data_IF_737047273711
#
_entry.id   IF_737047273711
#
_cell.length_a   1.000
_cell.length_b   1.000
_cell.length_c   1.000
_cell.angle_alpha   90.00
_cell.angle_beta   90.00
_cell.angle_gamma   90.00
#
_symmetry.space_group_name_H-M   'P 1'
#
loop_
_entity.id
_entity.type
_entity.pdbx_description
1 polymer ?
#
# COMPACT_ATOMS: atom_id res chain seq x y z
N UNK A 1 -6.06 58.87 -47.58
CA UNK A 1 -7.19 58.86 -46.44
C UNK A 1 -7.81 57.68 -46.29
N UNK A 2 -7.56 56.24 -45.23
CA UNK A 2 -8.24 56.03 -43.90
C UNK A 2 -9.67 55.11 -44.64
N UNK A 3 -9.83 53.99 -43.94
CA UNK A 3 -9.44 53.42 -42.79
C UNK A 3 -10.23 51.71 -43.15
N UNK A 4 -9.37 50.95 -42.97
CA UNK A 4 -9.62 49.50 -42.77
C UNK A 4 -8.40 48.90 -41.77
N UNK A 5 -8.26 49.51 -40.98
CA UNK A 5 -7.26 48.75 -39.99
C UNK A 5 -8.44 48.66 -38.32
N UNK A 6 -8.06 48.08 -37.84
CA UNK A 6 -8.70 46.85 -36.59
C UNK A 6 -10.08 46.39 -36.40
N UNK A 7 -10.55 45.16 -35.67
CA UNK A 7 -9.90 45.00 -34.78
C UNK A 7 -10.15 43.64 -34.72
N UNK A 8 -8.99 42.74 -35.01
CA UNK A 8 -8.40 41.33 -34.83
C UNK A 8 -8.15 40.33 -32.95
N UNK A 9 -8.35 41.97 -32.53
CA UNK A 9 -8.37 41.75 -31.17
C UNK A 9 -9.87 41.53 -29.86
N UNK A 10 -10.97 42.03 -31.09
CA UNK A 10 -12.44 42.25 -30.37
C UNK A 10 -12.74 40.41 -29.97
N UNK A 11 -12.26 39.83 -30.77
CA UNK A 11 -12.80 38.26 -30.29
C UNK A 11 -12.32 38.19 -29.39
N UNK A 12 -10.62 37.77 -28.99
CA UNK A 12 -9.83 37.84 -28.35
C UNK A 12 -9.86 37.91 -26.57
N UNK A 13 -10.73 39.45 -26.72
CA UNK A 13 -10.91 40.35 -25.79
C UNK A 13 -12.30 40.13 -25.39
N UNK A 14 -13.33 39.59 -26.08
CA UNK A 14 -13.96 38.83 -25.60
C UNK A 14 -14.30 37.37 -24.93
N UNK A 15 -13.59 36.54 -25.76
CA UNK A 15 -13.03 35.59 -24.53
C UNK A 15 -12.23 35.87 -23.39
N UNK A 16 -11.60 36.38 -23.52
CA UNK A 16 -10.61 36.64 -22.29
C UNK A 16 -11.67 37.17 -21.18
N UNK A 17 -13.14 37.97 -21.42
CA UNK A 17 -13.91 38.71 -20.55
C UNK A 17 -14.83 37.15 -20.22
N UNK A 18 -15.13 36.86 -20.73
CA UNK A 18 -16.02 35.25 -21.28
C UNK A 18 -14.87 34.82 -19.96
N UNK A 19 -14.42 34.34 -20.18
CA UNK A 19 -13.23 33.25 -19.45
C UNK A 19 -13.10 34.38 -18.06
N UNK A 20 -12.54 35.16 -17.58
CA UNK A 20 -12.60 36.08 -16.88
C UNK A 20 -13.98 36.36 -15.76
N UNK A 21 -14.84 35.88 -16.15
CA UNK A 21 -16.48 36.01 -15.86
C UNK A 21 -16.35 34.44 -15.29
N UNK A 22 -16.43 33.06 -16.46
CA UNK A 22 -17.06 32.11 -16.01
C UNK A 22 -16.01 31.16 -15.65
N UNK A 23 -14.91 31.38 -15.28
CA UNK A 23 -13.94 30.86 -14.55
C UNK A 23 -13.62 30.96 -13.27
N UNK A 24 -14.13 32.28 -12.45
CA UNK A 24 -14.80 32.19 -11.15
C UNK A 24 -16.14 31.59 -10.67
N UNK A 25 -16.73 31.86 -11.37
CA UNK A 25 -18.37 31.29 -11.18
C UNK A 25 -18.12 29.21 -11.21
N UNK A 26 -17.29 29.12 -12.16
CA UNK A 26 -17.15 27.76 -12.04
C UNK A 26 -16.47 26.99 -10.72
N UNK A 27 -15.37 28.20 -10.13
CA UNK A 27 -14.40 27.60 -9.31
C UNK A 27 -15.01 27.67 -7.90
N UNK A 28 -16.23 28.55 -7.97
CA UNK A 28 -17.01 29.18 -6.47
C UNK A 28 -18.19 28.01 -6.54
N UNK A 29 -18.73 27.60 -7.84
CA UNK A 29 -20.03 26.47 -7.96
C UNK A 29 -18.73 24.99 -7.27
N UNK A 30 -17.93 24.62 -7.76
CA UNK A 30 -17.33 23.88 -7.13
C UNK A 30 -17.22 23.93 -6.47
N UNK A 31 -16.42 24.78 -5.24
CA UNK A 31 -16.42 24.87 -3.86
C UNK A 31 -17.40 24.96 -2.98
N UNK A 32 -18.21 25.39 -2.96
CA UNK A 32 -19.75 25.10 -2.13
C UNK A 32 -20.37 23.81 -2.49
N UNK A 33 -20.29 23.16 -3.85
CA UNK A 33 -21.10 22.03 -4.23
C UNK A 33 -19.64 20.78 -3.31
N UNK A 34 -18.54 20.74 -2.76
CA UNK A 34 -18.04 20.36 -1.59
C UNK A 34 -18.07 20.34 -0.43
N UNK A 35 -18.07 21.92 0.06
CA UNK A 35 -18.83 21.69 1.35
C UNK A 35 -20.21 21.06 1.62
N UNK A 36 -20.98 21.52 0.68
CA UNK A 36 -22.25 20.64 0.62
C UNK A 36 -22.24 19.13 0.91
N UNK A 37 -21.54 18.61 -0.41
CA UNK A 37 -20.93 17.13 -0.19
C UNK A 37 -20.61 16.50 1.19
N UNK A 38 -19.16 17.38 1.78
CA UNK A 38 -19.11 16.99 2.50
C UNK A 38 -19.58 16.71 4.09
N UNK A 39 -20.66 18.01 4.03
CA UNK A 39 -21.91 17.85 4.82
C UNK A 39 -22.44 16.52 5.47
N UNK A 40 -23.00 16.72 3.91
CA UNK A 40 -23.97 15.00 3.56
C UNK A 40 -23.14 13.86 3.99
N UNK A 41 -22.05 13.77 3.55
CA UNK A 41 -21.16 12.49 3.89
C UNK A 41 -20.89 12.16 5.30
N UNK A 42 -20.84 13.53 6.55
CA UNK A 42 -20.57 13.19 7.57
C UNK A 42 -21.98 12.79 8.58
N UNK A 43 -23.00 13.34 8.39
CA UNK A 43 -24.46 13.18 8.14
C UNK A 43 -24.74 12.09 7.58
N UNK A 44 -24.15 11.27 6.69
CA UNK A 44 -24.35 9.78 6.33
C UNK A 44 -23.70 8.86 7.32
N UNK A 45 -22.28 9.35 7.32
CA UNK A 45 -21.71 8.48 8.47
C UNK A 45 -22.23 8.35 9.92
N UNK A 46 -22.60 9.60 10.69
CA UNK A 46 -22.73 9.59 11.68
C UNK A 46 -24.72 8.69 11.72
N UNK A 47 -25.36 8.75 10.87
CA UNK A 47 -26.35 7.81 10.91
C UNK A 47 -25.63 6.35 10.65
N UNK A 48 -24.98 6.16 10.04
CA UNK A 48 -24.86 4.60 10.43
C UNK A 48 -23.66 4.62 11.77
N UNK A 49 -23.60 5.10 12.46
CA UNK A 49 -22.95 5.19 13.97
C UNK A 49 -21.76 6.10 14.15
N UNK A 50 -20.87 6.27 12.65
CA UNK A 50 -19.84 6.64 13.18
C UNK A 50 -19.52 8.10 13.96
N UNK A 51 -18.79 7.95 14.82
CA UNK A 51 -18.81 9.45 15.93
C UNK A 51 -17.61 10.21 15.32
N UNK A 52 -18.14 11.04 14.21
CA UNK A 52 -16.99 12.33 13.72
C UNK A 52 -17.46 13.78 14.08
N UNK A 53 -16.34 14.17 14.83
CA UNK A 53 -16.09 15.56 15.24
C UNK A 53 -14.73 16.06 14.63
N UNK A 54 -14.87 17.75 14.15
CA UNK A 54 -14.00 18.21 13.40
C UNK A 54 -14.25 19.51 13.50
N UNK A 55 -12.91 20.45 13.23
CA UNK A 55 -13.20 21.83 13.89
C UNK A 55 -13.42 22.45 12.80
N UNK A 56 -12.83 24.19 12.51
CA UNK A 56 -13.53 24.90 11.40
C UNK A 56 -12.98 23.89 10.17
N UNK A 57 -14.17 24.77 8.85
CA UNK A 57 -13.62 23.93 7.57
C UNK A 57 -13.49 25.38 7.07
N UNK A 58 -12.60 25.72 5.86
CA UNK A 58 -12.38 26.61 5.17
C UNK A 58 -11.68 25.78 3.51
N UNK A 59 -12.41 26.68 2.95
CA UNK A 59 -11.95 26.14 1.44
C UNK A 59 -11.35 27.52 0.63
N UNK A 60 -9.77 27.38 0.12
CA UNK A 60 -8.75 28.39 -0.21
C UNK A 60 -8.40 27.86 -1.73
N UNK A 61 -7.53 28.47 -2.10
CA UNK A 61 -7.07 28.18 -3.65
C UNK A 61 -7.55 28.88 -5.14
N UNK A 62 -8.25 30.06 -4.85
CA UNK A 62 -8.33 30.71 -5.82
C UNK A 62 -7.20 31.75 -6.60
N UNK A 63 -6.89 31.50 -7.54
CA UNK A 63 -8.15 30.81 -8.86
C UNK A 63 -7.79 29.38 -9.40
N UNK A 64 -6.94 28.78 -8.67
CA UNK A 64 -5.82 27.59 -8.90
C UNK A 64 -7.01 26.32 -8.42
N UNK A 65 -5.57 25.51 -7.49
CA UNK A 65 -6.57 24.00 -7.16
C UNK A 65 -7.35 25.16 -5.63
N UNK A 66 -8.95 23.81 -5.98
CA UNK A 66 -9.82 24.12 -4.93
C UNK A 66 -8.84 23.47 -3.77
N UNK A 67 -8.39 24.05 -2.44
CA UNK A 67 -8.16 23.89 -1.54
C UNK A 67 -8.87 23.26 -0.13
N UNK A 68 -9.75 22.25 0.29
CA UNK A 68 -10.77 22.16 1.32
C UNK A 68 -9.92 21.83 2.48
N UNK A 69 -9.56 22.58 3.59
CA UNK A 69 -9.38 22.25 4.86
C UNK A 69 -10.07 21.56 6.59
N UNK A 70 -9.96 20.72 6.88
CA UNK A 70 -10.58 20.15 7.63
C UNK A 70 -9.88 20.15 9.13
N UNK A 71 -9.75 21.34 10.25
CA UNK A 71 -8.87 21.10 11.65
C UNK A 71 -9.47 19.90 12.32
N UNK A 72 -8.45 19.46 12.95
CA UNK A 72 -8.89 18.82 14.50
C UNK A 72 -9.69 16.71 13.69
N UNK A 73 -9.77 16.64 12.68
CA UNK A 73 -10.48 15.61 12.67
C UNK A 73 -10.53 14.67 13.46
N UNK A 74 -11.29 14.27 14.25
CA UNK A 74 -11.49 12.92 14.95
C UNK A 74 -12.30 12.07 14.92
N UNK A 75 -12.21 10.97 14.37
CA UNK A 75 -13.54 9.73 13.83
C UNK A 75 -12.99 8.54 14.46
N UNK A 76 -14.16 7.87 14.78
CA UNK A 76 -14.46 6.91 16.16
C UNK A 76 -15.45 5.83 15.44
N UNK A 77 -14.84 4.87 15.22
CA UNK A 77 -16.06 3.78 14.27
C UNK A 77 -16.99 3.23 15.60
N UNK A 78 -18.46 2.52 15.13
CA UNK A 78 -19.77 2.24 15.43
C UNK A 78 -19.22 1.20 16.54
N UNK A 79 -18.39 0.56 16.26
CA UNK A 79 -17.36 -0.89 17.10
C UNK A 79 -16.91 -0.03 18.60
N UNK A 80 -16.09 0.68 17.81
CA UNK A 80 -14.94 1.60 19.23
C UNK A 80 -13.58 1.09 18.93
N UNK A 81 -13.76 -0.21 17.96
CA UNK A 81 -12.58 -0.80 17.29
C UNK A 81 -11.12 -0.13 16.95
N UNK A 82 -11.58 1.33 16.14
CA UNK A 82 -10.53 2.17 16.11
C UNK A 82 -10.91 3.66 16.55
N UNK A 83 -10.37 4.50 16.68
CA UNK A 83 -10.10 5.93 16.66
C UNK A 83 -9.21 6.64 15.71
N UNK A 84 -9.28 7.08 15.22
CA UNK A 84 -8.03 8.28 14.34
C UNK A 84 -8.49 9.53 14.77
N UNK A 85 -7.23 10.13 14.89
CA UNK A 85 -7.02 11.30 14.99
C UNK A 85 -6.16 11.97 14.22
N UNK A 86 -6.36 13.38 13.37
CA UNK A 86 -5.63 13.72 13.01
C UNK A 86 -5.51 15.64 13.27
N UNK A 87 -4.16 16.36 12.70
CA UNK A 87 -4.57 17.82 12.96
C UNK A 87 -5.04 17.98 12.03
N UNK A 88 -3.83 18.11 10.58
CA UNK A 88 -5.52 19.12 9.64
C UNK A 88 -5.22 18.24 8.10
N UNK A 89 -6.55 17.97 7.48
CA UNK A 89 -6.30 17.31 6.45
C UNK A 89 -6.76 18.37 5.08
N UNK A 90 -5.77 18.53 4.40
CA UNK A 90 -6.36 19.16 3.05
C UNK A 90 -7.01 18.26 1.73
N UNK A 91 -7.96 18.57 1.29
CA UNK A 91 -8.62 18.12 0.14
C UNK A 91 -8.41 18.87 -1.28
N UNK A 92 -7.05 18.79 -1.99
CA UNK A 92 -7.24 19.46 -3.00
C UNK A 92 -7.69 18.78 -4.38
N UNK A 93 -8.35 19.66 -5.19
CA UNK A 93 -9.32 19.36 -6.18
C UNK A 93 -8.98 20.46 -7.27
N UNK A 94 -9.04 19.67 -8.60
CA UNK A 94 -8.86 20.81 -9.66
C UNK A 94 -10.36 21.82 -9.99
N UNK A 95 -11.08 22.27 -10.14
CA UNK A 95 -12.15 22.95 -10.63
C UNK A 95 -12.51 22.19 -12.64
N UNK A 96 -11.98 21.82 -12.99
CA UNK A 96 -12.24 21.15 -14.47
C UNK A 96 -11.53 19.80 -14.74
N UNK A 97 -11.20 18.81 -13.08
CA UNK A 97 -10.91 17.55 -13.32
C UNK A 97 -11.98 16.99 -11.99
N UNK A 98 -12.78 16.64 -12.05
CA UNK A 98 -13.61 15.61 -10.73
C UNK A 98 -13.42 14.42 -10.48
N UNK A 99 -12.27 13.75 -11.41
CA UNK A 99 -11.67 12.56 -11.26
C UNK A 99 -10.67 12.39 -10.15
N UNK A 100 -9.34 13.30 -9.93
CA UNK A 100 -8.53 13.61 -9.31
C UNK A 100 -8.81 13.98 -7.92
N UNK A 101 -8.43 13.72 -7.01
CA UNK A 101 -8.27 14.17 -5.06
C UNK A 101 -7.57 13.68 -4.88
N UNK A 102 -6.65 14.74 -4.12
CA UNK A 102 -5.77 14.56 -3.48
C UNK A 102 -5.59 14.98 -2.30
N UNK A 103 -5.41 14.04 -1.23
CA UNK A 103 -5.52 14.43 0.34
C UNK A 103 -4.39 13.98 1.00
N UNK A 104 -4.10 15.35 2.22
CA UNK A 104 -2.45 15.45 2.44
C UNK A 104 -2.57 15.91 3.84
N UNK A 105 -2.55 15.16 4.92
CA UNK A 105 -2.97 14.70 6.18
C UNK A 105 -1.73 15.30 6.70
N UNK A 106 -1.24 16.58 7.47
CA UNK A 106 -0.37 17.03 7.75
C UNK A 106 -0.06 17.11 9.60
N UNK A 107 1.20 16.91 9.83
CA UNK A 107 0.98 16.91 11.23
C UNK A 107 0.68 15.57 11.55
N UNK A 108 0.66 15.29 13.19
CA UNK A 108 0.87 14.05 13.63
C UNK A 108 -0.40 13.31 13.49
N UNK A 109 -0.54 12.10 12.79
CA UNK A 109 -1.63 11.64 12.71
C UNK A 109 -1.81 10.12 13.54
N UNK A 110 -2.64 10.26 14.52
CA UNK A 110 -2.75 8.61 15.13
C UNK A 110 -3.58 7.72 15.14
N UNK A 111 -3.75 6.79 14.95
CA UNK A 111 -4.83 5.65 14.86
C UNK A 111 -4.22 4.97 16.02
N UNK A 112 -5.74 4.80 16.74
CA UNK A 112 -5.51 3.58 18.05
C UNK A 112 -6.54 2.54 17.45
N UNK A 113 -5.99 1.34 17.47
CA UNK A 113 -6.38 -0.26 16.93
C UNK A 113 -7.07 -0.58 18.38
N UNK A 114 -8.10 -1.38 18.81
CA UNK A 114 -8.36 -2.04 19.53
C UNK A 114 -9.25 -3.31 19.15
N UNK A 115 -8.82 -3.98 18.26
CA UNK A 115 -9.36 -5.39 17.41
C UNK A 115 -9.00 -6.51 18.49
N UNK A 116 -9.60 -7.25 18.32
CA UNK A 116 -9.37 -8.64 19.26
C UNK A 116 -7.51 -9.39 18.45
N UNK A 117 -7.34 -8.71 17.88
CA UNK A 117 -6.09 -9.37 17.10
C UNK A 117 -5.21 -8.05 16.65
N UNK A 118 -4.57 -7.21 17.59
CA UNK A 118 -3.95 -7.86 19.09
C UNK A 118 -4.82 -7.45 19.73
N UNK A 119 -4.77 -8.48 21.05
CA UNK A 119 -5.44 -8.38 22.15
C UNK A 119 -5.51 -7.19 22.96
N UNK A 120 -3.97 -6.11 22.99
CA UNK A 120 -3.87 -4.92 23.50
C UNK A 120 -4.24 -4.23 22.42
N UNK A 121 -4.33 -2.63 22.87
CA UNK A 121 -4.37 -1.96 21.70
C UNK A 121 -3.16 -1.24 21.59
N UNK A 122 -3.00 -1.04 19.99
CA UNK A 122 -1.69 -0.51 19.36
C UNK A 122 -2.20 1.21 18.83
N UNK A 123 -1.02 2.44 19.21
CA UNK A 123 -1.27 3.14 18.88
C UNK A 123 0.03 3.55 17.20
N UNK A 124 -0.75 3.49 16.66
CA UNK A 124 0.08 3.83 14.72
C UNK A 124 -0.05 5.36 15.09
N UNK A 125 1.37 5.84 14.59
CA UNK A 125 1.47 7.32 14.53
C UNK A 125 1.78 7.58 13.21
N UNK A 126 1.77 8.32 12.71
CA UNK A 126 2.47 8.99 11.12
C UNK A 126 2.32 10.26 10.95
N UNK A 127 3.77 11.03 10.69
CA UNK A 127 3.81 12.46 10.65
C UNK A 127 3.83 13.33 9.73
N UNK A 128 3.36 12.47 8.43
CA UNK A 128 2.13 12.91 7.56
C UNK A 128 2.04 11.55 6.66
N UNK A 129 0.68 11.72 5.57
CA UNK A 129 0.52 10.99 4.72
C UNK A 129 -0.10 11.98 3.81
N UNK A 130 0.07 11.45 2.12
CA UNK A 130 -0.72 11.45 1.20
C UNK A 130 -1.25 10.57 0.63
N UNK A 131 -2.54 11.15 -0.27
CA UNK A 131 -3.37 10.08 -0.80
C UNK A 131 -3.75 11.34 -1.69
N UNK A 132 -3.41 10.11 -3.08
CA UNK A 132 -3.70 10.45 -4.32
C UNK A 132 -4.86 9.35 -5.36
N UNK A 133 -6.54 10.09 -5.46
CA UNK A 133 -7.00 9.15 -5.94
C UNK A 133 -7.78 9.65 -7.01
N UNK A 134 -7.55 8.80 -8.26
CA UNK A 134 -8.16 8.48 -9.34
C UNK A 134 -9.50 7.79 -9.45
N UNK A 135 -10.63 8.50 -10.16
CA UNK A 135 -11.75 7.84 -10.62
C UNK A 135 -12.47 7.79 -12.05
N UNK A 136 -12.67 6.90 -12.35
CA UNK A 136 -13.33 6.51 -13.96
C UNK A 136 -14.44 7.43 -13.94
N UNK A 137 -14.75 7.25 -15.27
CA UNK A 137 -15.92 7.67 -15.93
C UNK A 137 -17.57 7.45 -15.40
N UNK A 138 -17.20 6.27 -14.70
CA UNK A 138 -18.29 5.41 -14.33
C UNK A 138 -18.68 5.63 -12.49
N UNK A 139 -17.45 6.39 -11.45
CA UNK A 139 -17.53 7.02 -10.61
C UNK A 139 -16.96 5.58 -9.44
N UNK A 140 -16.01 4.89 -10.08
CA UNK A 140 -15.16 3.65 -9.74
C UNK A 140 -13.68 4.44 -9.46
N UNK A 141 -13.28 3.72 -8.59
CA UNK A 141 -11.47 4.06 -8.19
C UNK A 141 -10.89 3.49 -9.71
N UNK A 142 -9.94 4.18 -10.38
CA UNK A 142 -9.08 3.84 -11.02
C UNK A 142 -7.67 3.49 -10.68
N UNK A 143 -7.37 4.56 -9.72
CA UNK A 143 -6.24 4.33 -9.13
C UNK A 143 -6.14 5.15 -8.27
N UNK A 144 -5.23 4.41 -6.88
CA UNK A 144 -5.18 4.69 -5.30
C UNK A 144 -3.88 4.73 -5.13
N UNK A 145 -3.33 5.95 -4.60
CA UNK A 145 -1.62 6.02 -4.43
C UNK A 145 -2.01 6.70 -2.86
N UNK A 146 -0.71 5.87 -1.88
CA UNK A 146 -0.56 5.99 -0.65
C UNK A 146 0.85 6.55 -0.34
N UNK A 147 1.31 7.65 0.08
CA UNK A 147 2.44 7.83 0.35
C UNK A 147 2.62 8.00 1.95
N UNK A 148 2.94 6.90 2.85
CA UNK A 148 3.09 7.15 4.30
C UNK A 148 4.83 7.49 4.93
N UNK A 149 4.57 8.47 6.06
CA UNK A 149 6.38 9.39 6.27
C UNK A 149 6.28 8.47 7.29
N UNK A 150 7.54 8.39 8.35
CA UNK A 150 7.74 8.20 9.68
C UNK A 150 6.50 7.74 10.42
N UNK A 151 6.11 6.43 10.05
CA UNK A 151 5.27 5.67 10.60
C UNK A 151 6.07 4.84 12.22
N UNK A 152 5.57 4.79 12.70
CA UNK A 152 6.05 3.79 13.88
C UNK A 152 4.85 3.75 15.17
N UNK A 153 4.91 2.52 15.19
CA UNK A 153 3.81 1.30 15.88
C UNK A 153 4.37 0.93 17.34
N UNK A 154 3.63 1.77 17.86
CA UNK A 154 3.94 1.47 19.57
C UNK A 154 2.92 1.12 20.76
N UNK A 155 3.13 -0.21 21.61
CA UNK A 155 2.48 -1.27 22.26
C UNK A 155 1.56 0.29 23.21
N UNK A 156 0.63 -0.43 24.89
CA UNK A 156 0.43 0.21 25.23
C UNK A 156 1.71 0.55 26.58
N UNK A 157 2.76 -0.10 26.60
CA UNK A 157 3.38 0.72 27.33
C UNK A 157 4.43 1.59 27.08
N UNK A 158 4.06 2.09 25.93
CA UNK A 158 4.60 3.29 24.79
C UNK A 158 6.14 2.29 24.49
N UNK A 159 6.07 1.06 24.11
CA UNK A 159 7.24 0.29 23.35
C UNK A 159 7.01 0.41 21.82
N UNK A 160 8.27 0.53 20.97
CA UNK A 160 8.03 0.46 19.57
C UNK A 160 8.27 -0.65 19.60
N UNK A 161 6.99 -0.82 18.79
CA UNK A 161 6.77 -2.88 18.35
C UNK A 161 7.56 -2.54 16.67
N UNK A 162 6.94 -1.58 15.96
CA UNK A 162 7.61 -1.19 14.25
C UNK A 162 7.69 -0.29 14.32
N UNK A 163 8.46 0.20 13.53
CA UNK A 163 9.09 1.70 12.89
C UNK A 163 9.49 1.45 11.40
N UNK A 164 8.89 2.53 10.02
CA UNK A 164 9.80 2.64 8.69
C UNK A 164 9.68 4.12 8.32
N UNK A 165 10.17 4.16 8.37
CA UNK A 165 10.82 6.01 7.42
C UNK A 165 9.74 6.18 6.29
N UNK A 166 9.81 4.83 5.16
CA UNK A 166 8.53 5.80 4.06
C UNK A 166 7.88 4.31 4.14
N UNK A 167 6.57 4.55 3.41
CA UNK A 167 5.41 3.43 3.13
C UNK A 167 4.90 4.06 2.01
N UNK A 168 4.90 3.55 0.56
CA UNK A 168 4.63 3.92 -0.70
C UNK A 168 3.73 2.36 -0.80
N UNK A 169 2.49 2.66 -1.56
CA UNK A 169 1.57 1.76 -1.79
C UNK A 169 0.63 2.32 -3.23
N UNK A 170 0.31 1.41 -4.32
CA UNK A 170 -0.36 1.73 -5.50
C UNK A 170 -1.05 0.77 -5.61
N UNK A 171 -2.59 1.15 -6.13
CA UNK A 171 -3.53 0.36 -6.45
C UNK A 171 -4.52 0.69 -7.59
N UNK A 172 -4.17 -0.11 -8.76
CA UNK A 172 -4.94 0.12 -9.93
C UNK A 172 -5.76 -1.06 -9.99
N UNK A 173 -6.94 0.08 -10.58
CA UNK A 173 -7.95 -1.26 -11.62
C UNK A 173 -8.29 -0.69 -12.30
N UNK A 174 -8.67 -1.60 -13.57
CA UNK A 174 -9.15 -1.21 -14.96
C UNK A 174 -10.80 -1.10 -14.95
N UNK A 175 -11.11 -0.31 -16.05
CA UNK A 175 -12.67 0.61 -15.83
C UNK A 175 -13.36 -0.57 -16.20
N UNK A 176 -13.46 -1.87 -16.83
CA UNK A 176 -14.66 -2.93 -16.83
C UNK A 176 -14.35 -3.41 -15.79
N UNK A 177 -15.04 -3.98 -15.29
CA UNK A 177 -15.47 -5.31 -14.36
C UNK A 177 -15.47 -6.40 -15.30
N UNK A 178 -14.27 -7.81 -14.86
CA UNK A 178 -13.77 -8.71 -15.39
C UNK A 178 -15.20 -9.43 -15.68
N UNK A 179 -14.95 -10.53 -16.88
CA UNK A 179 -15.52 -11.03 -16.99
C UNK A 179 -15.04 -12.38 -17.45
N UNK A 180 -13.85 -12.58 -17.37
CA UNK A 180 -12.90 -13.77 -17.46
C UNK A 180 -11.81 -13.90 -16.55
N UNK A 181 -11.89 -15.59 -15.54
CA UNK A 181 -11.18 -15.71 -14.78
C UNK A 181 -9.55 -14.74 -14.80
N UNK A 182 -9.11 -15.05 -15.43
CA UNK A 182 -7.63 -14.57 -16.27
C UNK A 182 -6.94 -13.46 -16.34
N UNK A 183 -8.21 -12.49 -16.08
CA UNK A 183 -7.59 -11.53 -16.94
C UNK A 183 -7.81 -10.23 -15.01
N UNK A 184 -6.29 -9.38 -15.42
CA UNK A 184 -5.67 -9.06 -13.86
C UNK A 184 -6.97 -7.63 -13.22
N UNK A 185 -7.15 -8.45 -12.44
CA UNK A 185 -8.09 -7.76 -11.44
C UNK A 185 -8.31 -5.84 -11.05
N UNK A 186 -7.00 -6.04 -9.86
CA UNK A 186 -6.12 -5.02 -9.45
C UNK A 186 -5.04 -5.05 -9.70
N UNK A 187 -3.64 -4.42 -9.93
CA UNK A 187 -2.34 -4.31 -9.87
C UNK A 187 -2.37 -3.48 -8.81
N UNK A 188 -1.24 -4.21 -7.72
CA UNK A 188 -0.76 -3.06 -6.42
C UNK A 188 0.88 -3.51 -7.10
N UNK A 189 1.48 -2.24 -5.76
CA UNK A 189 2.89 -1.87 -6.08
C UNK A 189 2.83 -1.67 -4.49
N UNK A 190 3.98 -2.14 -3.98
CA UNK A 190 4.04 -1.85 -2.59
C UNK A 190 5.49 -1.32 -2.54
N UNK A 191 5.90 -0.20 -1.53
CA UNK A 191 7.56 -0.36 -1.39
C UNK A 191 7.48 0.30 0.00
N UNK A 192 8.10 -0.11 0.93
CA UNK A 192 8.01 -0.01 2.55
C UNK A 192 10.05 0.10 3.00
N UNK A 193 10.70 0.91 2.97
CA UNK A 193 11.91 1.58 3.20
C UNK A 193 12.39 1.47 4.35
N UNK A 194 13.56 0.81 5.47
CA UNK A 194 13.76 0.57 6.38
C UNK A 194 13.09 1.01 7.49
N UNK A 195 12.20 -0.62 7.47
CA UNK A 195 11.57 -1.38 8.37
C UNK A 195 12.53 -1.61 9.48
N UNK A 196 12.36 -1.12 10.89
CA UNK A 196 13.05 -1.63 12.38
C UNK A 196 12.05 -2.26 12.82
N UNK A 197 12.55 -3.71 13.37
CA UNK A 197 11.90 -4.70 13.80
C UNK A 197 12.27 -4.02 15.59
N UNK A 198 10.98 -5.22 16.65
CA UNK A 198 11.08 -4.46 17.81
C UNK A 198 12.95 -5.11 18.21
N UNK A 199 13.32 -5.01 19.45
CA UNK A 199 14.40 -5.59 19.76
C UNK A 199 14.03 -6.77 20.48
N UNK A 200 13.17 -7.19 20.79
CA UNK A 200 12.14 -8.51 21.35
C UNK A 200 12.79 -9.68 20.35
N UNK A 201 12.25 -8.76 19.12
CA UNK A 201 12.64 -10.19 18.02
C UNK A 201 13.55 -11.12 17.70
N UNK A 202 15.14 -10.35 18.18
CA UNK A 202 16.17 -10.73 18.15
C UNK A 202 16.03 -11.71 16.78
N UNK A 203 16.33 -10.95 15.74
CA UNK A 203 16.35 -12.05 14.25
C UNK A 203 17.20 -12.11 14.30
N UNK A 204 17.88 -13.42 13.43
CA UNK A 204 19.17 -13.75 13.03
C UNK A 204 19.94 -12.46 11.97
N UNK A 205 19.20 -12.06 11.08
CA UNK A 205 19.05 -11.40 10.13
C UNK A 205 19.74 -9.86 10.11
N UNK A 206 19.32 -9.31 11.64
CA UNK A 206 19.49 -8.04 11.97
C UNK A 206 18.29 -7.35 12.15
N UNK A 207 18.01 -6.74 13.22
CA UNK A 207 16.79 -5.72 13.44
C UNK A 207 16.20 -4.43 12.36
N UNK A 208 17.02 -5.06 10.93
CA UNK A 208 16.64 -3.82 9.87
C UNK A 208 16.05 -4.41 8.82
N UNK A 209 14.85 -4.01 8.31
CA UNK A 209 15.25 -4.91 6.88
C UNK A 209 15.10 -3.42 6.00
N UNK A 210 16.37 -3.22 5.25
CA UNK A 210 16.27 -2.41 4.25
C UNK A 210 15.47 -1.70 3.30
N UNK A 211 14.79 -2.62 2.90
CA UNK A 211 13.77 -3.05 1.52
C UNK A 211 12.66 -3.86 1.60
N UNK A 212 11.41 -3.64 1.48
CA UNK A 212 10.33 -5.07 1.50
C UNK A 212 9.63 -3.59 -0.09
N UNK A 213 10.15 -4.19 -1.39
CA UNK A 213 9.09 -3.94 -2.82
C UNK A 213 8.65 -4.89 -3.47
N UNK A 214 7.42 -4.76 -3.94
CA UNK A 214 6.46 -5.93 -4.10
C UNK A 214 5.41 -5.02 -5.24
N UNK A 215 5.58 -6.13 -6.83
CA UNK A 215 4.45 -5.56 -7.66
C UNK A 215 3.44 -6.28 -8.14
N UNK A 216 2.54 -6.58 -7.76
CA UNK A 216 1.80 -7.85 -8.57
C UNK A 216 0.56 -7.42 -9.02
N UNK A 217 -0.12 -8.37 -10.08
CA UNK A 217 -1.09 -8.69 -10.47
C UNK A 217 -2.13 -9.50 -9.75
N UNK A 218 -3.24 -8.85 -9.05
CA UNK A 218 -4.62 -10.02 -8.26
C UNK A 218 -5.61 -10.35 -9.76
N UNK A 219 -5.34 -11.99 -9.81
CA UNK A 219 -6.29 -12.06 -10.76
C UNK A 219 -7.78 -12.63 -10.08
N UNK A 220 -9.09 -13.31 -11.25
CA UNK A 220 -10.02 -13.56 -10.81
C UNK A 220 -10.81 -12.82 -9.72
N UNK A 221 -11.94 -13.43 -9.31
CA UNK A 221 -12.89 -12.53 -8.22
C UNK A 221 -12.50 -12.00 -7.26
N UNK A 222 -12.21 -11.03 -7.03
CA UNK A 222 -11.28 -10.85 -5.96
C UNK A 222 -12.34 -10.99 -4.46
N UNK A 223 -11.98 -11.29 -3.38
CA UNK A 223 -12.59 -11.58 -2.14
C UNK A 223 -13.07 -10.22 -1.86
N UNK A 224 -14.69 -10.84 -1.34
CA UNK A 224 -15.18 -9.51 -1.05
C UNK A 224 -14.87 -8.81 0.91
N UNK A 225 -14.39 -9.97 1.11
CA UNK A 225 -13.62 -9.73 2.49
C UNK A 225 -12.48 -11.09 2.67
N UNK A 226 -11.44 -10.35 3.93
CA UNK A 226 -9.92 -10.79 4.12
C UNK A 226 -10.54 -11.93 5.05
N UNK A 227 -12.34 -12.38 4.86
CA UNK A 227 -12.15 -13.51 5.96
C UNK A 227 -11.68 -14.71 4.97
N UNK A 228 -12.09 -16.07 5.99
CA UNK A 228 -11.44 -17.47 5.59
C UNK A 228 -12.39 -17.89 4.14
N UNK A 229 -13.88 -17.68 4.61
CA UNK A 229 -14.89 -17.92 3.28
C UNK A 229 -14.26 -16.99 2.33
N UNK A 230 -14.04 -15.83 2.52
CA UNK A 230 -13.91 -15.02 1.55
C UNK A 230 -12.41 -15.38 0.48
N UNK A 231 -11.38 -15.54 0.97
CA UNK A 231 -10.64 -16.29 0.28
C UNK A 231 -10.71 -17.82 -0.18
N UNK A 232 -11.09 -17.95 0.72
CA UNK A 232 -11.95 -19.77 -0.03
C UNK A 232 -12.43 -19.52 -1.72
N UNK A 233 -13.27 -18.70 -1.33
CA UNK A 233 -13.93 -18.53 -2.70
C UNK A 233 -13.46 -17.62 -3.63
N UNK A 234 -12.14 -16.95 -3.37
CA UNK A 234 -11.53 -16.42 -4.12
C UNK A 234 -10.49 -17.45 -5.49
N UNK A 235 -10.03 -18.28 -4.02
CA UNK A 235 -8.82 -19.60 -4.52
C UNK A 235 -10.02 -20.55 -5.12
N UNK A 236 -11.23 -20.64 -4.75
CA UNK A 236 -12.08 -21.53 -5.47
C UNK A 236 -12.39 -20.79 -7.02
N UNK A 237 -12.42 -19.71 -7.21
CA UNK A 237 -13.09 -19.19 -7.99
C UNK A 237 -11.25 -18.78 -9.28
N UNK A 238 -10.34 -19.68 -9.30
CA UNK A 238 -9.09 -19.83 -9.49
C UNK A 238 -8.22 -18.60 -9.53
N UNK A 239 -8.47 -17.91 -8.29
CA UNK A 239 -7.80 -16.54 -7.66
C UNK A 239 -6.51 -17.02 -7.87
N UNK A 240 -5.39 -15.50 -8.31
CA UNK A 240 -3.70 -16.26 -8.17
C UNK A 240 -3.18 -14.46 -8.15
N UNK A 241 -2.21 -14.39 -7.65
CA UNK A 241 -1.42 -13.34 -7.58
C UNK A 241 0.00 -13.85 -8.70
N UNK A 242 -0.15 -12.89 -9.43
CA UNK A 242 1.45 -12.83 -10.08
C UNK A 242 1.82 -11.23 -9.73
N UNK A 243 3.36 -11.96 -9.18
CA UNK A 243 4.69 -11.00 -9.08
C UNK A 243 5.37 -10.77 -10.01
N UNK A 244 6.12 -9.60 -11.05
CA UNK A 244 6.19 -9.05 -11.65
C UNK A 244 7.65 -8.97 -11.04
N UNK A 245 7.92 -8.26 -10.42
CA UNK A 245 8.98 -7.72 -9.40
C UNK A 245 8.98 -8.27 -7.78
N UNK A 246 9.90 -8.82 -7.01
CA UNK A 246 9.61 -8.43 -5.92
C UNK A 246 11.30 -8.03 -5.50
N UNK A 247 11.47 -7.34 -4.05
CA UNK A 247 12.94 -7.55 -3.64
C UNK A 247 12.98 -7.18 -1.95
N UNK A 248 13.38 -7.68 -1.50
CA UNK A 248 13.66 -7.96 0.36
C UNK A 248 15.12 -7.82 -0.15
N UNK A 249 15.65 -6.81 1.10
CA UNK A 249 16.74 -6.33 1.82
C UNK A 249 16.68 -6.65 3.18
N UNK A 250 17.41 -7.54 3.81
CA UNK A 250 17.13 -7.71 5.27
C UNK A 250 19.08 -7.95 5.53
N UNK A 251 19.64 -7.39 6.04
CA UNK A 251 20.88 -7.27 6.44
C UNK A 251 21.76 -7.49 5.71
N UNK A 252 22.37 -9.16 5.46
CA UNK A 252 23.49 -9.58 3.89
C UNK A 252 22.51 -10.10 3.04
N UNK A 253 21.13 -10.40 3.59
CA UNK A 253 20.32 -11.25 2.69
C UNK A 253 19.66 -9.78 1.36
N UNK A 254 19.47 -10.27 -0.03
CA UNK A 254 19.09 -9.80 -0.84
C UNK A 254 18.42 -10.73 -1.85
N UNK A 255 17.02 -10.53 -1.77
CA UNK A 255 16.76 -11.71 -2.72
C UNK A 255 15.65 -10.70 -3.34
N UNK A 256 15.70 -11.14 -4.87
CA UNK A 256 15.08 -10.84 -5.98
C UNK A 256 14.31 -11.56 -6.23
N UNK A 257 13.38 -11.86 -7.31
CA UNK A 257 12.65 -12.53 -8.13
C UNK A 257 11.11 -11.94 -8.55
N UNK A 258 10.98 -13.35 -9.44
CA UNK A 258 9.31 -13.33 -10.04
C UNK A 258 8.64 -14.63 -9.55
N UNK A 259 7.42 -14.49 -9.31
CA UNK A 259 6.37 -15.82 -9.60
C UNK A 259 5.04 -15.61 -9.62
N UNK A 260 4.20 -16.50 -9.54
CA UNK A 260 2.97 -16.73 -9.26
C UNK A 260 2.61 -18.01 -7.71
N UNK A 261 1.55 -16.74 -7.47
CA UNK A 261 1.20 -17.22 -5.93
C UNK A 261 0.04 -17.85 -5.91
N UNK A 262 -0.94 -18.76 -5.01
CA UNK A 262 -2.30 -19.05 -4.45
C UNK A 262 -2.24 -19.17 -3.31
N UNK A 263 -3.52 -19.91 -2.35
CA UNK A 263 -3.76 -20.00 -1.48
C UNK A 263 -3.87 -21.75 -1.60
N UNK A 264 -3.48 -22.64 -0.49
CA UNK A 264 -4.11 -24.11 -0.28
C UNK A 264 -5.34 -24.09 0.13
N UNK A 265 -6.12 -25.52 0.12
CA UNK A 265 -7.34 -24.71 1.83
C UNK A 265 -7.21 -24.67 2.88
N UNK A 266 -5.80 -24.90 3.38
CA UNK A 266 -5.59 -24.00 4.61
C UNK A 266 -5.51 -22.73 4.99
N UNK A 267 -5.63 -22.18 3.27
CA UNK A 267 -4.94 -20.66 3.42
C UNK A 267 -3.82 -20.14 3.79
N UNK A 268 -2.79 -21.53 3.05
CA UNK A 268 -1.17 -21.44 3.22
C UNK A 268 -1.06 -21.10 1.56
N UNK A 269 0.23 -20.39 1.63
CA UNK A 269 0.77 -19.68 0.08
C UNK A 269 1.18 -21.02 -0.63
N UNK A 270 0.90 -21.04 -1.38
CA UNK A 270 1.31 -22.09 -2.61
C UNK A 270 1.75 -21.69 -4.30
N UNK A 271 2.31 -21.83 -4.79
CA UNK A 271 3.14 -21.16 -6.19
C UNK A 271 4.86 -21.67 -6.45
N UNK A 272 5.23 -20.44 -7.38
CA UNK A 272 6.82 -20.56 -7.61
C UNK A 272 7.08 -20.00 -7.78
N UNK A 273 7.98 -19.41 -7.55
CA UNK A 273 9.26 -18.35 -7.81
C UNK A 273 10.26 -18.95 -8.28
N UNK A 274 11.23 -17.75 -9.05
CA UNK A 274 12.67 -17.85 -9.14
C UNK A 274 13.07 -16.53 -9.01
N UNK A 275 14.01 -16.81 -7.50
CA UNK A 275 14.78 -15.68 -6.94
C UNK A 275 16.44 -15.72 -7.23
N UNK A 276 16.89 -14.54 -7.50
CA UNK A 276 18.10 -13.97 -7.17
C UNK A 276 18.73 -13.35 -5.85
N UNK A 277 19.49 -14.67 -4.70
CA UNK A 277 19.65 -14.39 -3.54
C UNK A 277 21.26 -13.97 -3.74
N UNK A 278 21.74 -13.09 -3.25
CA UNK A 278 22.70 -12.39 -2.80
C UNK A 278 22.84 -12.27 -1.12
N UNK A 279 23.97 -12.64 -0.44
CA UNK A 279 24.35 -13.07 0.68
C UNK A 279 23.79 -14.11 1.49
N UNK A 280 23.66 -15.12 0.69
CA UNK A 280 23.08 -16.50 1.06
C UNK A 280 23.90 -17.25 1.69
N UNK A 281 25.57 -17.18 1.69
CA UNK A 281 26.83 -17.95 2.83
C UNK A 281 26.45 -17.11 3.99
N UNK A 282 26.11 -15.99 4.25
CA UNK A 282 25.98 -15.08 5.22
C UNK A 282 24.44 -15.25 6.10
N UNK A 283 23.80 -15.60 5.21
CA UNK A 283 22.25 -15.77 5.61
C UNK A 283 22.40 -16.99 5.85
N UNK A 284 22.82 -17.91 6.03
CA UNK A 284 22.76 -19.47 6.22
C UNK A 284 23.72 -19.55 7.52
N UNK A 285 24.64 -18.74 7.70
CA UNK A 285 25.54 -19.02 8.89
C UNK A 285 24.87 -17.89 10.12
N UNK A 286 24.24 -16.84 9.95
CA UNK A 286 23.16 -16.22 10.83
C UNK A 286 22.23 -17.25 11.28
N UNK A 287 21.20 -17.77 10.41
CA UNK A 287 20.38 -19.16 10.66
C UNK A 287 20.83 -20.20 11.65
N UNK A 288 22.18 -20.59 11.33
CA UNK A 288 22.69 -21.68 11.93
C UNK A 288 23.70 -21.59 13.29
N UNK A 289 23.46 -20.32 13.64
CA UNK A 289 24.04 -19.46 14.77
C UNK A 289 22.67 -19.13 15.52
N UNK A 290 21.74 -19.22 14.92
CA UNK A 290 20.41 -18.77 15.60
C UNK A 290 19.83 -20.15 15.96
N UNK A 291 20.27 -21.20 15.48
CA UNK A 291 19.38 -22.77 15.68
C UNK A 291 18.66 -23.11 14.66
N UNK A 292 18.09 -22.27 13.97
CA UNK A 292 16.87 -22.29 13.26
C UNK A 292 17.29 -23.43 11.73
N UNK A 293 18.24 -23.52 11.37
CA UNK A 293 19.11 -24.72 11.12
C UNK A 293 19.93 -25.85 11.55
N UNK A 294 19.70 -26.56 11.67
CA UNK A 294 20.62 -27.93 12.39
C UNK A 294 21.29 -28.94 11.53
N UNK A 295 22.55 -28.86 11.57
CA UNK A 295 23.06 -29.95 10.98
C UNK A 295 23.78 -30.51 9.77
N UNK A 296 23.85 -31.73 9.30
CA UNK A 296 24.52 -32.05 7.83
C UNK A 296 23.89 -31.68 6.64
N UNK A 297 21.93 -31.19 7.17
CA UNK A 297 21.15 -30.68 5.76
C UNK A 297 21.77 -29.47 5.19
N UNK A 298 22.05 -28.45 6.60
CA UNK A 298 22.98 -27.15 6.43
C UNK A 298 23.99 -27.03 5.50
N UNK A 299 24.87 -27.66 6.12
CA UNK A 299 26.30 -27.61 5.19
C UNK A 299 26.12 -28.34 3.78
N UNK A 300 25.53 -29.50 3.30
CA UNK A 300 25.14 -29.90 1.98
C UNK A 300 24.56 -28.77 1.48
N UNK A 301 23.68 -28.07 2.04
CA UNK A 301 22.48 -26.50 1.19
C UNK A 301 23.76 -26.12 0.73
N UNK A 302 24.68 -25.35 1.81
CA UNK A 302 25.73 -24.19 1.65
C UNK A 302 26.58 -24.71 0.63
N UNK A 303 26.88 -25.96 0.01
CA UNK A 303 28.15 -26.59 -0.66
C UNK A 303 27.27 -26.15 -1.81
N UNK A 304 26.06 -27.17 -2.16
CA UNK A 304 25.14 -26.76 -3.10
C UNK A 304 24.87 -25.39 -3.50
N UNK A 305 24.57 -24.34 -2.93
CA UNK A 305 24.37 -23.14 -3.59
C UNK A 305 25.56 -22.68 -3.34
N UNK A 306 26.34 -22.83 -2.85
CA UNK A 306 27.77 -22.13 -3.69
C UNK A 306 28.79 -23.32 -5.21
N UNK A 307 28.29 -24.34 -5.34
CA UNK A 307 28.22 -24.51 -6.73
C UNK A 307 27.36 -24.14 -7.77
N UNK A 308 26.32 -23.80 -7.36
CA UNK A 308 25.13 -22.84 -8.22
C UNK A 308 25.63 -21.81 -8.16
N UNK A 309 26.01 -21.24 -7.41
CA UNK A 309 26.22 -19.68 -7.19
C UNK A 309 26.78 -19.06 -8.56
N UNK A 310 26.93 -17.83 -8.78
CA UNK A 310 27.69 -17.61 -10.17
C UNK A 310 27.89 -15.71 -9.84
N UNK A 311 29.18 -15.76 -10.08
CA UNK A 311 29.82 -14.04 -9.77
C UNK A 311 29.10 -13.56 -10.95
N UNK A 312 28.38 -12.09 -10.50
CA UNK A 312 27.51 -11.04 -11.17
C UNK A 312 28.94 -10.72 -12.06
N UNK A 313 28.55 -10.40 -13.71
CA UNK A 313 29.91 -9.53 -14.16
C UNK A 313 29.32 -7.83 -13.98
N UNK A 314 28.73 -7.51 -13.28
CA UNK A 314 28.27 -5.87 -13.41
C UNK A 314 29.04 -5.41 -11.75
N UNK A 315 28.47 -6.30 -10.89
CA UNK A 315 29.58 -5.49 -9.93
C UNK A 315 30.58 -6.88 -8.94
N UNK A 316 30.52 -7.65 -9.61
CA UNK A 316 31.61 -8.98 -9.30
C UNK A 316 30.85 -9.74 -7.48
N UNK A 317 29.27 -9.49 -7.32
CA UNK A 317 28.80 -10.35 -6.06
C UNK A 317 28.47 -11.48 -6.76
N UNK A 318 28.58 -12.89 -5.46
CA UNK A 318 28.00 -14.38 -5.92
C UNK A 318 26.45 -13.83 -6.01
N UNK A 319 25.85 -14.69 -7.16
CA UNK A 319 24.50 -14.58 -6.83
C UNK A 319 23.76 -16.14 -7.12
N UNK A 320 22.88 -16.13 -6.19
CA UNK A 320 22.61 -17.72 -6.22
C UNK A 320 21.05 -17.56 -7.47
N UNK A 321 20.62 -18.21 -7.89
CA UNK A 321 19.52 -18.56 -8.30
C UNK A 321 19.28 -19.53 -8.62
N UNK A 322 17.79 -19.90 -7.88
CA UNK A 322 16.56 -20.82 -7.92
C UNK A 322 15.85 -20.86 -7.67
N UNK A 323 15.03 -21.88 -8.14
CA UNK A 323 13.60 -21.88 -8.24
C UNK A 323 13.04 -22.55 -6.72
N UNK A 324 12.27 -21.23 -6.33
CA UNK A 324 11.46 -21.85 -4.61
C UNK A 324 10.37 -22.27 -5.62
N UNK A 325 10.06 -22.90 -4.09
CA UNK A 325 8.46 -23.45 -4.33
C UNK A 325 7.73 -23.87 -3.01
N UNK A 326 6.54 -23.19 -3.42
CA UNK A 326 5.76 -23.31 -1.58
C UNK A 326 4.80 -24.01 -1.95
N UNK A 327 4.92 -25.33 -1.38
CA UNK A 327 4.02 -26.60 -1.42
C UNK A 327 3.60 -27.49 0.02
N UNK A 328 2.51 -28.06 0.00
CA UNK A 328 2.31 -28.88 1.23
C UNK A 328 2.68 -28.06 2.71
N UNK A 329 2.59 -26.32 2.33
CA UNK A 329 3.21 -26.10 3.79
C UNK A 329 4.26 -25.50 4.05
N UNK A 330 5.22 -26.32 2.84
CA UNK A 330 6.68 -25.71 3.08
C UNK A 330 6.85 -24.84 2.26
N UNK A 331 8.60 -24.04 2.37
CA UNK A 331 9.26 -23.41 1.30
C UNK A 331 10.33 -24.78 0.90
N UNK A 332 10.01 -24.53 0.00
CA UNK A 332 11.50 -25.57 -0.59
C UNK A 332 12.93 -24.67 -2.04
N UNK A 333 13.63 -24.55 -1.55
CA UNK A 333 14.79 -24.45 -2.93
C UNK A 333 15.26 -25.26 -3.61
N UNK A 334 15.13 -25.65 -3.88
CA UNK A 334 15.39 -26.92 -5.03
C UNK A 334 15.09 -28.29 -4.30
N UNK A 335 15.85 -28.93 -4.33
CA UNK A 335 15.26 -30.26 -3.61
C UNK A 335 14.92 -30.03 -1.71
N UNK A 336 15.62 -29.51 -1.41
CA UNK A 336 15.81 -28.87 -0.12
C UNK A 336 14.62 -27.92 0.22
N UNK A 337 13.87 -28.59 1.34
CA UNK A 337 13.39 -27.87 2.29
C UNK A 337 13.85 -27.12 3.52
N UNK A 338 13.10 -25.98 3.58
CA UNK A 338 13.82 -24.50 3.79
C UNK A 338 12.57 -24.47 5.26
N UNK A 339 11.54 -24.58 5.31
CA UNK A 339 10.99 -24.02 6.21
C UNK A 339 9.55 -24.16 6.01
N UNK A 340 8.73 -24.20 7.31
CA UNK A 340 7.40 -24.28 7.16
C UNK A 340 6.88 -23.00 7.27
N UNK A 341 5.50 -23.05 6.05
CA UNK A 341 4.62 -21.83 5.77
C UNK A 341 3.75 -21.99 6.98
N UNK A 342 3.17 -21.27 7.95
CA UNK A 342 2.19 -21.18 8.44
C UNK A 342 0.82 -20.72 7.94
N UNK A 343 -0.09 -21.18 7.85
CA UNK A 343 -1.67 -20.39 7.40
C UNK A 343 -1.56 -19.28 7.68
N UNK A 344 -2.02 -18.18 6.79
CA UNK A 344 -2.21 -16.65 6.98
C UNK A 344 -2.98 -16.19 7.83
N UNK A 345 -2.37 -15.55 8.72
CA UNK A 345 -3.40 -15.43 10.10
C UNK A 345 -4.80 -14.33 9.46
N UNK A 346 -5.76 -14.36 9.56
CA UNK A 346 -6.76 -13.70 8.89
C UNK A 346 -7.36 -12.76 10.24
N UNK A 347 -8.30 -11.84 10.26
CA UNK A 347 -9.00 -11.09 10.96
C UNK A 347 -9.93 -12.30 11.20
N UNK A 348 -10.31 -12.25 12.41
CA UNK A 348 -11.70 -13.61 12.84
C UNK A 348 -13.06 -12.28 12.66
N UNK A 349 -13.77 -13.60 12.20
CA UNK A 349 -15.52 -12.55 11.90
C UNK A 349 -16.02 -11.27 12.46
#
# INVERSE_FOLDING_TARGET
>A
MSIFARKPIVGPLILLLAFAILYPLCWFYAATRMETQFSLWVENLRARGFAITHGSVSTAGFPGIIQFSINKPNFRSPDGHWVWRGNIVHLGMQPWNWRRYRLEFSGLQQIKLSYPTPKQPIWLTSKSAVAVLRVHSNGRLAEGEVTLRSISVMDKKKALVLFTEDMWFKLTQPETRISKVEKTAVSVAVSIDNLLLPAVAQSPLGGRLARIQFVANLKGLLPKDMTHKGLEKWRQAGGSIDTSWFNLVWGAFDLRGRGSFSIDESIRPVGSMTADIRGYSETMDALEDAGIMTGTGAAALKMGMSAFAKTSSADGANVLTIPLMMRGGYLHAGPFQILKLPPLILPSR
#
